data_IF_754629536611
#
_entry.id   IF_754629536611
#
_cell.length_a   1.000
_cell.length_b   1.000
_cell.length_c   1.000
_cell.angle_alpha   90.00
_cell.angle_beta   90.00
_cell.angle_gamma   90.00
#
_symmetry.space_group_name_H-M   'P 1'
#
loop_
_entity.id
_entity.type
_entity.pdbx_description
1 polymer ?
#
# COMPACT_ATOMS: atom_id res chain seq x y z
N UNK A 1 17.34 21.00 -5.75
CA UNK A 1 16.66 19.61 -6.75
C UNK A 1 18.16 19.49 -7.73
N UNK A 2 18.72 18.12 -7.01
CA UNK A 2 20.00 17.82 -8.29
C UNK A 2 19.74 16.92 -9.60
N UNK A 3 19.86 17.64 -10.31
CA UNK A 3 19.25 16.38 -11.71
C UNK A 3 20.65 15.23 -11.81
N UNK A 4 20.07 13.76 -11.68
CA UNK A 4 20.53 12.96 -11.55
C UNK A 4 20.00 11.78 -12.53
N UNK A 5 21.41 10.97 -13.76
CA UNK A 5 20.82 10.16 -14.46
C UNK A 5 20.88 8.71 -13.99
N UNK A 6 19.81 7.86 -13.84
CA UNK A 6 19.85 6.75 -13.21
C UNK A 6 18.94 5.82 -14.58
N UNK A 7 19.49 4.07 -14.18
CA UNK A 7 18.58 3.69 -15.16
C UNK A 7 17.72 2.83 -14.32
N UNK A 8 16.74 2.85 -14.53
CA UNK A 8 15.54 2.31 -14.11
C UNK A 8 14.43 0.73 -15.01
N UNK A 9 13.98 -0.05 -14.29
CA UNK A 9 13.41 -0.64 -15.22
C UNK A 9 11.86 -0.57 -15.23
N UNK A 10 11.41 -0.31 -16.70
CA UNK A 10 10.53 0.48 -17.38
C UNK A 10 9.13 -0.37 -16.96
N UNK A 11 9.49 -1.61 -16.96
CA UNK A 11 8.45 -2.58 -16.61
C UNK A 11 7.95 -2.50 -14.87
N UNK A 12 8.79 -2.11 -13.90
CA UNK A 12 8.91 -1.43 -12.37
C UNK A 12 7.81 -0.33 -12.77
N UNK A 13 8.16 0.57 -13.18
CA UNK A 13 8.23 1.78 -13.19
C UNK A 13 6.53 2.06 -14.30
N UNK A 14 5.95 1.11 -15.18
CA UNK A 14 5.17 0.89 -15.25
C UNK A 14 4.12 0.29 -14.62
N UNK A 15 4.76 -0.81 -13.56
CA UNK A 15 3.64 -0.94 -12.34
C UNK A 15 3.20 -0.14 -11.66
N UNK A 16 4.19 0.80 -11.25
CA UNK A 16 4.08 1.73 -10.11
C UNK A 16 3.36 2.65 -10.39
N UNK A 17 3.27 2.84 -11.95
CA UNK A 17 2.36 4.48 -12.66
C UNK A 17 0.93 3.78 -12.76
N UNK A 18 0.57 2.24 -13.44
CA UNK A 18 0.03 2.19 -13.19
C UNK A 18 -0.83 1.58 -11.58
N UNK A 19 -0.52 1.60 -10.81
CA UNK A 19 -0.64 1.38 -9.22
C UNK A 19 -1.38 2.64 -8.69
N UNK A 20 -0.37 3.88 -9.11
CA UNK A 20 -0.48 4.84 -8.53
C UNK A 20 -1.38 5.86 -9.15
N UNK A 21 -1.76 5.43 -10.52
CA UNK A 21 -2.44 6.13 -11.45
C UNK A 21 -1.07 7.78 -12.03
N UNK A 22 -0.22 7.53 -12.15
CA UNK A 22 0.61 8.26 -12.14
C UNK A 22 0.58 8.85 -13.90
N UNK A 23 1.42 9.93 -13.66
CA UNK A 23 1.38 10.51 -15.12
C UNK A 23 3.08 10.38 -16.12
N UNK A 24 3.70 10.46 -15.02
CA UNK A 24 5.34 10.35 -15.36
C UNK A 24 6.10 9.55 -14.74
N UNK A 25 6.96 9.35 -15.47
CA UNK A 25 8.76 8.20 -14.82
C UNK A 25 8.79 9.17 -13.63
N UNK A 26 8.75 10.44 -13.46
CA UNK A 26 9.49 11.35 -12.66
C UNK A 26 8.67 11.22 -11.33
N UNK A 27 6.85 11.40 -11.44
CA UNK A 27 6.46 11.54 -10.54
C UNK A 27 6.60 9.75 -9.66
N UNK A 28 6.41 8.53 -10.47
CA UNK A 28 6.72 7.55 -9.39
C UNK A 28 7.93 6.96 -9.01
N UNK A 29 8.88 7.49 -9.08
CA UNK A 29 10.01 7.69 -8.41
C UNK A 29 10.15 8.45 -7.43
N UNK A 30 9.84 9.77 -7.46
CA UNK A 30 9.43 10.86 -6.36
C UNK A 30 8.50 9.97 -5.36
N UNK A 31 7.36 9.82 -6.13
CA UNK A 31 6.58 8.81 -4.90
C UNK A 31 7.01 7.74 -4.10
N UNK A 32 7.91 6.32 -4.96
CA UNK A 32 8.19 5.71 -4.58
C UNK A 32 9.49 6.21 -3.46
N UNK A 33 10.08 7.44 -3.36
CA UNK A 33 10.91 7.28 -2.51
C UNK A 33 10.37 8.27 -1.26
N UNK A 34 9.66 8.59 -1.53
CA UNK A 34 8.68 9.25 -0.45
C UNK A 34 7.65 8.07 0.48
N UNK A 35 7.29 7.26 -0.42
CA UNK A 35 6.79 5.93 -0.03
C UNK A 35 7.99 4.98 1.12
N UNK A 36 9.17 5.70 0.42
CA UNK A 36 10.36 4.70 1.77
C UNK A 36 10.58 5.49 2.69
N UNK A 37 10.69 6.56 2.37
CA UNK A 37 11.14 7.75 3.60
C UNK A 37 9.71 8.47 4.44
N UNK A 38 8.55 8.20 3.91
CA UNK A 38 7.52 8.11 4.42
C UNK A 38 7.12 7.66 6.05
N UNK A 39 6.78 8.53 7.03
CA UNK A 39 6.53 8.22 8.20
C UNK A 39 6.27 6.56 7.92
N UNK A 40 7.10 5.52 8.58
CA UNK A 40 6.77 4.48 9.23
C UNK A 40 6.13 4.49 10.67
N UNK A 41 4.52 4.30 10.21
CA UNK A 41 4.07 4.55 11.15
C UNK A 41 4.19 3.41 12.52
N UNK A 42 5.09 3.83 13.53
CA UNK A 42 5.44 2.46 14.48
C UNK A 42 4.61 1.41 14.76
N UNK A 43 4.84 0.23 14.78
CA UNK A 43 3.76 -1.10 15.42
C UNK A 43 3.23 -0.35 16.39
N UNK A 44 3.50 0.22 17.48
CA UNK A 44 2.90 0.89 18.24
C UNK A 44 2.17 1.72 18.54
N UNK A 45 2.45 3.26 17.32
CA UNK A 45 1.65 4.29 17.11
C UNK A 45 0.43 3.73 16.29
N UNK A 46 0.59 2.50 15.51
CA UNK A 46 -0.48 1.61 14.58
C UNK A 46 -1.60 1.13 15.80
N UNK A 47 -1.33 0.66 16.93
CA UNK A 47 -1.27 -0.05 17.97
C UNK A 47 -2.61 0.70 19.08
N UNK A 48 -1.79 1.96 18.80
CA UNK A 48 -2.49 3.21 19.74
C UNK A 48 -3.41 3.45 18.89
N UNK A 49 -3.29 3.29 18.02
CA UNK A 49 -4.89 3.62 16.57
C UNK A 49 -6.23 2.71 17.01
N UNK A 50 -5.78 1.49 17.47
CA UNK A 50 -6.19 0.21 17.58
C UNK A 50 -7.74 0.42 18.10
N UNK A 51 -8.55 0.97 17.69
CA UNK A 51 -10.18 0.98 18.61
C UNK A 51 -10.58 2.75 18.11
N UNK A 52 -9.83 3.12 17.50
CA UNK A 52 -9.52 4.34 16.78
C UNK A 52 -10.69 4.30 15.47
N UNK A 53 -11.84 4.03 15.08
CA UNK A 53 -12.10 2.91 13.78
C UNK A 53 -13.27 2.31 13.98
N UNK A 54 -14.30 3.46 13.48
CA UNK A 54 -15.80 2.87 13.14
C UNK A 54 -16.65 2.70 14.00
N UNK A 55 -17.43 3.96 14.33
CA UNK A 55 -18.86 3.85 14.83
C UNK A 55 -20.19 3.17 13.90
N UNK A 56 -19.46 2.84 12.68
CA UNK A 56 -20.90 2.25 11.93
C UNK A 56 -21.63 0.96 12.13
N UNK A 57 -22.50 0.90 12.21
CA UNK A 57 -23.52 -0.49 12.33
C UNK A 57 -22.87 -0.97 10.93
N UNK A 58 -22.50 -2.36 11.23
CA UNK A 58 -22.61 -3.42 10.32
C UNK A 58 -24.28 -3.68 10.30
N UNK A 59 -25.22 -3.63 9.24
CA UNK A 59 -26.70 -3.83 9.02
C UNK A 59 -26.31 -5.49 8.52
N UNK A 60 -25.38 -6.00 8.40
CA UNK A 60 -24.80 -7.63 7.77
C UNK A 60 -23.65 -7.96 8.68
N UNK A 61 -23.31 -9.11 9.28
CA UNK A 61 -22.23 -9.65 9.21
C UNK A 61 -21.17 -9.80 7.91
N UNK A 62 -20.02 -9.60 7.81
CA UNK A 62 -19.59 -9.81 6.34
C UNK A 62 -19.60 -11.43 6.37
N UNK A 63 -19.72 -11.55 4.72
CA UNK A 63 -20.15 -13.48 4.53
C UNK A 63 -18.87 -14.08 4.55
N UNK A 64 -19.51 -15.12 5.25
CA UNK A 64 -18.04 -16.35 5.34
C UNK A 64 -17.24 -16.28 4.05
N UNK A 65 -16.30 -15.74 4.16
CA UNK A 65 -14.92 -16.05 3.25
C UNK A 65 -15.01 -17.88 2.74
N UNK A 66 -15.48 -18.54 2.01
CA UNK A 66 -15.03 -19.81 1.88
C UNK A 66 -14.11 -19.40 1.51
N UNK A 67 -12.39 -20.18 2.52
CA UNK A 67 -11.53 -20.40 2.47
C UNK A 67 -10.76 -20.59 3.41
N UNK A 68 -11.24 -21.79 4.42
CA UNK A 68 -10.11 -22.23 4.90
C UNK A 68 -10.23 -23.58 5.55
N UNK A 69 -9.47 -24.73 4.70
CA UNK A 69 -9.77 -26.03 5.36
C UNK A 69 -9.52 -27.08 4.38
N UNK A 70 -8.51 -27.00 3.66
CA UNK A 70 -7.73 -28.42 3.23
C UNK A 70 -7.68 -29.54 3.87
N UNK A 71 -8.57 -30.93 3.77
CA UNK A 71 -9.10 -31.58 4.25
C UNK A 71 -7.35 -32.88 4.79
N UNK A 72 -7.28 -32.62 5.92
CA UNK A 72 -5.66 -33.64 6.45
C UNK A 72 -7.06 -34.99 6.66
N UNK A 73 -6.22 -35.82 6.03
CA UNK A 73 -6.60 -37.40 5.97
C UNK A 73 -7.23 -38.12 7.73
#
# INVERSE_FOLDING_TARGET
>A
MGRTTIDVDDALVAAVMRRYSLSTKREAVDRALRHLVGPVMQRSEMLAMQGSGWEGYLDSPPAPTAGAGRPRR
#
